data_IF_305720178539
#
_entry.id   IF_305720178539
#
_cell.length_a   1.000
_cell.length_b   1.000
_cell.length_c   1.000
_cell.angle_alpha   90.00
_cell.angle_beta   90.00
_cell.angle_gamma   90.00
#
_symmetry.space_group_name_H-M   'P 1'
#
loop_
_entity.id
_entity.type
_entity.pdbx_description
1 polymer ?
#
# COMPACT_ATOMS: atom_id res chain seq x y z
N UNK A 1 -8.74 -65.24 31.63
CA UNK A 1 -9.52 -63.71 31.40
C UNK A 1 -7.90 -62.79 30.57
N UNK A 2 -8.74 -62.45 29.58
CA UNK A 2 -7.81 -62.15 28.03
C UNK A 2 -7.89 -60.40 28.01
N UNK A 3 -7.01 -59.88 28.59
CA UNK A 3 -7.06 -58.60 28.63
C UNK A 3 -6.59 -57.80 27.15
N UNK A 4 -7.46 -57.67 26.68
CA UNK A 4 -7.46 -56.80 25.03
C UNK A 4 -7.23 -55.39 25.10
N UNK A 5 -5.74 -55.14 24.90
CA UNK A 5 -5.60 -53.57 24.61
C UNK A 5 -5.89 -52.91 23.78
N UNK A 6 -6.93 -52.23 23.45
CA UNK A 6 -7.48 -51.51 22.43
C UNK A 6 -6.57 -50.23 22.28
N UNK A 7 -5.43 -49.95 21.12
CA UNK A 7 -5.01 -48.68 20.61
C UNK A 7 -5.62 -48.35 20.23
N UNK A 8 -6.07 -46.82 21.18
CA UNK A 8 -6.30 -45.68 20.02
C UNK A 8 -5.55 -44.77 19.46
N UNK A 9 -5.08 -45.06 18.23
CA UNK A 9 -4.80 -44.49 17.53
C UNK A 9 -4.90 -42.52 17.52
N UNK A 10 -4.56 -41.39 17.94
CA UNK A 10 -4.80 -40.77 17.93
C UNK A 10 -4.60 -39.89 16.60
N UNK A 11 -5.14 -39.32 15.45
CA UNK A 11 -5.04 -38.70 14.84
C UNK A 11 -4.50 -37.21 14.77
N UNK A 12 -3.28 -36.99 14.95
CA UNK A 12 -3.00 -35.75 14.80
C UNK A 12 -3.56 -34.79 13.65
N UNK A 13 -4.28 -34.04 13.61
CA UNK A 13 -4.66 -33.05 12.28
C UNK A 13 -3.82 -32.06 12.51
N UNK A 14 -2.60 -31.82 11.79
CA UNK A 14 -1.50 -30.87 11.58
C UNK A 14 -2.62 -29.59 10.58
N UNK A 15 -2.83 -28.59 11.13
CA UNK A 15 -3.34 -27.79 10.52
C UNK A 15 -2.07 -26.91 9.61
N UNK A 16 -2.69 -27.00 8.20
CA UNK A 16 -1.59 -26.33 7.13
C UNK A 16 -1.46 -24.91 7.99
N UNK A 17 -0.05 -24.77 7.97
CA UNK A 17 0.22 -22.81 8.42
C UNK A 17 0.14 -21.92 7.45
N UNK A 18 -0.94 -20.96 7.61
CA UNK A 18 -1.11 -20.11 7.12
C UNK A 18 0.19 -19.09 6.14
N UNK A 19 0.41 -19.75 4.68
CA UNK A 19 1.76 -18.82 4.29
C UNK A 19 1.74 -17.45 4.80
N UNK A 20 2.36 -16.63 5.61
CA UNK A 20 3.10 -15.32 5.79
C UNK A 20 2.96 -14.79 4.56
N UNK A 21 2.26 -13.32 3.72
CA UNK A 21 2.45 -13.23 2.62
C UNK A 21 3.15 -11.87 3.28
N UNK A 22 4.79 -11.95 2.83
CA UNK A 22 5.54 -10.48 3.04
C UNK A 22 4.76 -9.52 1.84
N UNK A 23 4.49 -8.68 2.69
CA UNK A 23 3.98 -7.10 2.53
C UNK A 23 5.65 -6.97 1.67
N UNK A 24 5.19 -6.30 0.72
CA UNK A 24 6.27 -5.81 -0.26
C UNK A 24 6.11 -4.23 -0.30
N UNK A 25 7.16 -3.15 0.02
CA UNK A 25 7.08 -1.88 0.74
C UNK A 25 7.87 -1.14 -0.85
N UNK A 26 7.23 -0.22 -1.13
CA UNK A 26 7.51 0.26 -2.35
C UNK A 26 8.12 1.92 -1.82
N UNK A 27 8.93 2.65 -1.79
CA UNK A 27 8.89 4.04 -1.38
C UNK A 27 8.78 5.06 -2.86
N UNK A 28 7.87 6.08 -2.36
CA UNK A 28 6.82 7.01 -3.36
C UNK A 28 8.34 8.29 -2.60
N UNK A 29 8.83 8.80 -3.02
CA UNK A 29 9.51 9.98 -3.12
C UNK A 29 8.56 11.68 -3.72
N UNK A 30 8.33 12.12 -3.19
CA UNK A 30 7.55 13.69 -3.19
C UNK A 30 8.77 14.85 -2.69
N UNK A 31 8.69 14.97 -4.25
CA UNK A 31 9.56 16.80 -4.42
C UNK A 31 8.88 17.59 -5.27
N UNK A 32 9.43 18.85 -5.10
CA UNK A 32 8.87 20.19 -5.78
C UNK A 32 9.47 19.80 -7.61
N UNK A 33 8.36 19.67 -8.06
CA UNK A 33 7.01 19.06 -7.94
C UNK A 33 7.42 17.69 -9.08
N UNK A 34 7.10 16.54 -8.01
CA UNK A 34 6.64 15.59 -8.94
C UNK A 34 6.58 14.31 -8.01
N UNK A 35 6.77 12.95 -8.51
CA UNK A 35 6.65 11.48 -7.72
C UNK A 35 7.72 10.86 -8.25
N UNK A 36 8.38 10.17 -7.69
CA UNK A 36 9.30 9.09 -8.24
C UNK A 36 8.93 8.17 -7.50
N UNK A 37 9.17 6.91 -7.77
CA UNK A 37 9.37 6.18 -9.32
C UNK A 37 7.76 7.31 -10.16
N UNK A 38 7.91 7.30 -11.02
CA UNK A 38 6.59 7.54 -11.90
C UNK A 38 6.74 7.37 -13.42
N UNK A 39 5.61 6.42 -13.95
CA UNK A 39 4.37 5.77 -13.23
C UNK A 39 5.19 5.01 -11.93
N UNK A 40 4.14 5.08 -10.89
CA UNK A 40 4.33 4.12 -9.93
C UNK A 40 3.66 2.30 -10.19
N UNK A 41 4.19 1.87 -10.46
CA UNK A 41 4.02 0.02 -10.48
C UNK A 41 3.43 -0.86 -9.74
N UNK A 42 2.15 -1.36 -9.61
CA UNK A 42 2.00 -2.07 -8.45
C UNK A 42 1.32 -3.61 -8.77
N UNK A 43 1.33 -4.28 -8.21
CA UNK A 43 0.68 -5.59 -8.35
C UNK A 43 -0.89 -5.55 -7.63
N UNK A 44 -1.57 -6.25 -8.61
CA UNK A 44 -3.30 -6.58 -8.07
C UNK A 44 -3.44 -7.20 -7.03
N UNK A 45 -3.87 -7.23 -6.07
CA UNK A 45 -4.40 -8.47 -5.28
C UNK A 45 -3.15 -8.59 -3.92
N UNK A 46 -1.88 -7.79 -4.39
CA UNK A 46 -0.34 -8.00 -3.43
C UNK A 46 -0.75 -7.26 -2.59
N UNK A 47 -0.59 -7.30 -1.06
CA UNK A 47 -0.48 -6.15 -0.03
C UNK A 47 1.04 -5.49 -0.31
N UNK A 48 0.61 -4.48 -0.17
CA UNK A 48 2.03 -3.09 -0.39
C UNK A 48 1.97 -2.04 0.94
N UNK A 49 3.03 -1.97 0.97
CA UNK A 49 2.95 -0.49 1.95
C UNK A 49 3.99 0.74 0.70
N UNK A 50 2.88 1.72 0.82
CA UNK A 50 3.37 2.71 0.53
C UNK A 50 4.62 3.38 1.10
N UNK A 51 4.99 4.04 1.31
CA UNK A 51 6.10 4.65 2.03
C UNK A 51 6.49 5.95 1.20
N UNK A 52 5.43 7.50 1.80
CA UNK A 52 5.70 8.76 1.31
C UNK A 52 6.97 9.57 1.68
N UNK A 53 7.77 9.84 0.99
CA UNK A 53 8.62 10.31 1.97
C UNK A 53 8.82 11.95 0.72
N UNK A 54 8.67 12.68 1.69
CA UNK A 54 8.92 14.36 1.30
C UNK A 54 10.33 14.33 1.69
N UNK A 55 10.59 14.71 -0.08
CA UNK A 55 12.50 15.14 0.21
C UNK A 55 12.90 16.38 -0.08
N UNK A 56 11.26 17.40 -0.03
CA UNK A 56 11.52 18.82 -0.40
C UNK A 56 11.36 19.22 1.37
N UNK A 57 11.75 20.96 1.67
CA UNK A 57 11.17 21.69 2.54
C UNK A 57 9.28 22.06 2.63
N UNK A 58 8.79 22.06 1.39
CA UNK A 58 7.16 22.38 1.15
C UNK A 58 6.30 21.32 1.83
N UNK A 59 5.52 21.49 2.09
CA UNK A 59 4.84 20.24 2.23
C UNK A 59 3.77 19.68 1.17
N UNK A 60 3.67 18.49 1.03
CA UNK A 60 2.59 18.04 -0.73
C UNK A 60 2.02 16.78 0.08
N UNK A 61 0.93 16.72 -0.81
CA UNK A 61 0.34 15.58 -0.74
C UNK A 61 0.21 14.64 -2.28
N UNK A 62 -0.08 13.48 -1.72
CA UNK A 62 -0.56 12.25 -2.59
C UNK A 62 -2.03 11.77 -2.73
N UNK A 63 -2.42 12.56 -3.68
CA UNK A 63 -4.17 12.67 -3.87
C UNK A 63 -4.58 11.90 -5.00
N UNK A 64 -5.10 10.46 -4.76
CA UNK A 64 -5.36 9.32 -5.41
C UNK A 64 -6.75 8.58 -4.68
N UNK A 65 -7.88 9.89 -5.22
CA UNK A 65 -9.07 9.03 -4.43
C UNK A 65 -9.62 7.55 -5.22
N UNK A 66 -9.64 7.59 -6.73
CA UNK A 66 -10.19 6.72 -7.82
C UNK A 66 -8.89 5.07 -6.83
N UNK A 67 -7.89 5.18 -6.79
CA UNK A 67 -6.88 4.08 -6.44
C UNK A 67 -7.32 4.03 -4.80
N UNK A 68 -7.05 4.50 -3.92
CA UNK A 68 -7.51 4.35 -2.35
C UNK A 68 -9.31 3.49 -1.96
N UNK A 69 -10.10 4.42 -2.53
CA UNK A 69 -11.83 3.43 -2.66
C UNK A 69 -11.86 2.24 -3.36
N UNK A 70 -10.45 2.11 -4.32
CA UNK A 70 -10.57 0.61 -5.04
C UNK A 70 -9.95 -0.50 -4.21
N UNK A 71 -9.15 0.08 -3.07
CA UNK A 71 -8.45 -0.60 -2.79
C UNK A 71 -8.47 -0.64 -1.14
N UNK A 72 -8.27 -2.23 -0.87
CA UNK A 72 -8.52 -2.34 0.92
C UNK A 72 -7.57 -2.00 1.72
N UNK A 73 -7.54 -1.13 2.52
CA UNK A 73 -7.00 -0.46 3.70
C UNK A 73 -6.42 -1.40 4.33
N UNK A 74 -5.41 -2.03 4.90
CA UNK A 74 -5.05 -2.98 5.76
C UNK A 74 -4.25 -2.27 7.06
N UNK A 75 -3.47 -0.96 6.64
CA UNK A 75 -2.89 -0.14 7.71
C UNK A 75 -2.64 1.45 7.34
N UNK A 76 -2.69 2.26 7.92
CA UNK A 76 -2.93 3.57 7.90
C UNK A 76 -4.10 4.61 7.54
N UNK A 77 -3.89 5.85 7.43
CA UNK A 77 -5.09 6.75 7.18
C UNK A 77 -5.21 7.31 6.02
N UNK A 78 -6.16 8.03 5.09
CA UNK A 78 -6.39 8.78 3.83
C UNK A 78 -7.10 9.42 4.47
N UNK A 79 -7.05 10.80 3.97
CA UNK A 79 -8.42 11.78 4.28
C UNK A 79 -8.76 12.08 2.41
N UNK A 80 -10.45 12.17 2.54
CA UNK A 80 -10.50 12.22 1.34
C UNK A 80 -10.06 11.83 0.47
N UNK A 81 -9.44 10.61 0.21
CA UNK A 81 -8.20 9.86 -1.11
C UNK A 81 -6.92 10.60 -0.83
N UNK A 82 -6.50 11.21 0.13
CA UNK A 82 -4.90 11.62 0.13
C UNK A 82 -3.99 11.55 1.50
N UNK A 83 -3.10 11.50 1.37
CA UNK A 83 -2.15 11.71 2.11
C UNK A 83 -0.98 12.91 2.28
N UNK A 84 -1.24 13.47 3.40
CA UNK A 84 -0.59 14.90 3.37
C UNK A 84 0.87 14.39 4.21
N UNK A 85 1.39 15.08 3.66
CA UNK A 85 3.31 14.99 4.07
C UNK A 85 3.91 16.17 4.05
N UNK A 86 4.32 16.34 5.57
CA UNK A 86 4.77 17.83 5.58
C UNK A 86 6.31 17.55 5.33
N UNK A 87 7.22 18.17 5.33
CA UNK A 87 8.35 19.00 4.50
C UNK A 87 8.98 18.10 5.40
N UNK A 88 10.18 17.68 5.40
CA UNK A 88 10.95 16.11 5.40
C UNK A 88 10.22 14.84 6.19
N UNK A 89 9.11 15.03 6.17
CA UNK A 89 8.61 14.20 6.56
C UNK A 89 7.81 12.72 5.93
N UNK A 90 7.95 11.80 6.54
CA UNK A 90 7.28 10.45 5.70
C UNK A 90 6.15 10.28 6.01
N UNK A 91 5.16 9.77 5.60
CA UNK A 91 4.09 8.84 6.00
C UNK A 91 3.66 7.62 5.29
N UNK A 92 3.57 6.63 5.92
CA UNK A 92 2.71 5.03 4.82
C UNK A 92 1.52 5.09 4.92
N UNK A 93 1.16 4.06 3.67
CA UNK A 93 -0.38 3.16 3.90
C UNK A 93 -0.04 1.85 3.45
N UNK A 94 -0.73 0.96 3.96
CA UNK A 94 -0.64 -0.39 3.46
C UNK A 94 -2.20 -0.83 3.08
N UNK A 95 -2.04 -0.89 1.78
CA UNK A 95 -3.11 -1.43 1.10
C UNK A 95 -2.86 -2.58 0.33
N UNK A 96 -3.89 -3.51 -0.16
CA UNK A 96 -4.33 -4.38 -1.49
C UNK A 96 -5.22 -3.71 -2.56
N UNK A 97 -4.12 -3.73 -3.64
CA UNK A 97 -4.76 -2.66 -4.88
C UNK A 97 -5.31 -3.73 -5.79
N UNK A 98 -6.82 -2.57 -6.29
CA UNK A 98 -7.10 -3.28 -7.37
C UNK A 98 -6.57 -3.26 -8.92
N UNK A 99 -6.72 -4.04 -9.91
CA UNK A 99 -6.22 -3.40 -10.99
C UNK A 99 -6.51 -2.34 -11.84
N UNK A 100 -6.02 -1.61 -12.17
CA UNK A 100 -6.29 -0.76 -13.18
C UNK A 100 -5.34 0.29 -12.99
N UNK A 101 -5.48 1.80 -13.67
CA UNK A 101 -5.22 3.35 -13.57
C UNK A 101 -5.41 4.27 -12.71
N UNK A 102 -4.61 4.80 -12.27
CA UNK A 102 -5.05 5.65 -11.26
C UNK A 102 -4.79 6.99 -11.80
N UNK A 103 -5.12 7.95 -11.77
CA UNK A 103 -4.44 9.43 -11.29
C UNK A 103 -4.04 9.80 -9.96
N UNK A 104 -2.76 10.07 -10.14
CA UNK A 104 -2.36 10.71 -8.63
C UNK A 104 -1.72 12.10 -8.84
N UNK A 105 -2.21 13.64 -8.00
CA UNK A 105 -1.43 14.32 -7.95
C UNK A 105 -1.34 15.16 -6.68
N UNK A 106 -0.67 16.52 -6.64
CA UNK A 106 -0.77 17.18 -5.53
C UNK A 106 -1.79 18.13 -5.30
N UNK A 107 -2.83 17.82 -4.34
CA UNK A 107 -3.70 19.18 -4.27
C UNK A 107 -3.40 20.50 -3.63
N UNK A 108 -1.96 20.87 -3.39
CA UNK A 108 -1.41 22.69 -3.16
C UNK A 108 -1.57 22.86 -4.48
N UNK A 109 -1.78 24.22 -4.09
CA UNK A 109 -2.35 25.19 -4.99
C UNK A 109 -0.74 25.33 -5.95
N UNK A 110 -0.99 25.46 -7.31
CA UNK A 110 -0.12 25.60 -8.47
C UNK A 110 0.57 24.00 -8.36
N UNK A 111 0.57 23.33 -7.94
CA UNK A 111 1.60 21.90 -7.49
C UNK A 111 1.67 21.33 -8.96
N UNK A 112 0.27 20.93 -8.86
CA UNK A 112 -0.01 20.14 -10.25
C UNK A 112 0.14 21.11 -11.70
N UNK A 113 0.11 22.06 -11.88
CA UNK A 113 0.50 22.59 -13.21
C UNK A 113 1.67 22.63 -13.07
N UNK A 114 2.50 22.78 -12.04
CA UNK A 114 3.60 22.65 -12.10
C UNK A 114 4.10 21.12 -12.26
N UNK A 115 3.51 20.52 -12.79
CA UNK A 115 4.20 18.87 -12.88
C UNK A 115 3.68 17.65 -12.06
N UNK A 116 3.39 18.40 -10.73
CA UNK A 116 3.49 17.41 -9.53
C UNK A 116 2.21 16.65 -9.62
N UNK A 117 1.78 15.20 -10.71
CA UNK A 117 1.21 14.68 -11.25
C UNK A 117 1.80 13.25 -11.11
N UNK A 118 0.87 12.49 -11.47
CA UNK A 118 1.36 11.14 -11.91
C UNK A 118 0.51 9.90 -12.40
N UNK A 119 1.05 8.60 -12.47
CA UNK A 119 0.04 7.58 -12.47
C UNK A 119 0.29 6.51 -12.02
N UNK A 120 -0.88 5.73 -11.39
CA UNK A 120 -0.36 4.62 -10.36
C UNK A 120 -0.72 3.28 -11.69
N UNK A 121 -0.18 2.41 -12.02
CA UNK A 121 -0.34 1.56 -13.06
C UNK A 121 -0.56 0.03 -11.85
N UNK A 122 -1.59 -0.40 -11.37
CA UNK A 122 -1.57 -1.67 -11.10
C UNK A 122 -2.34 -3.37 -12.03
N UNK A 123 -0.92 -3.60 -12.16
CA UNK A 123 -1.40 -4.89 -13.22
C UNK A 123 -1.69 -6.04 -12.29
#
# INVERSE_FOLDING_TARGET
>A
MKLTHALVAALVFAAPAAAEQSTTVVPVRLYSYGYAPSPIVLRAGVPVTLVFQNVSGSGHTFKAPAFFASSKMVAGMTMHGEVHVKGHQSMSVTVVPARGTYPVHCSHFMHDQLGMHSVILVQ
#
